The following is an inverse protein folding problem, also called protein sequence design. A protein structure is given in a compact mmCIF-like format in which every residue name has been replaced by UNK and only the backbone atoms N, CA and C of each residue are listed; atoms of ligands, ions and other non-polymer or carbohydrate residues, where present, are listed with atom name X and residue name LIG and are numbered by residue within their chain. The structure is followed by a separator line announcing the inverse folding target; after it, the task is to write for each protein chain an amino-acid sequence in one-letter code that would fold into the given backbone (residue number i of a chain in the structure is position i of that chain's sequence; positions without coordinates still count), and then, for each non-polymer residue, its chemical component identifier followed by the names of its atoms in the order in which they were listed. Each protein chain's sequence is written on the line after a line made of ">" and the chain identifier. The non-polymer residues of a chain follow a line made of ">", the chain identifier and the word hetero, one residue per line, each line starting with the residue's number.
data_IF_910010769341
#
_entry.id   IF_910010769341
#
_cell.length_a   1.000
_cell.length_b   1.000
_cell.length_c   1.000
_cell.angle_alpha   90.00
_cell.angle_beta   90.00
_cell.angle_gamma   90.00
#
_symmetry.space_group_name_H-M   'P 1'
#
loop_
_entity.id
_entity.type
_entity.pdbx_description
1 polymer ?
#
# COMPACT_ATOMS: atom_id res chain seq x y z
N UNK A 1 14.58 40.87 27.56
CA UNK A 1 13.59 40.21 26.89
C UNK A 1 15.16 39.25 26.07
N UNK A 2 14.83 38.08 26.81
CA UNK A 2 15.91 37.10 26.13
C UNK A 2 15.10 36.47 25.05
N UNK A 3 16.50 36.86 23.85
CA UNK A 3 15.69 36.30 22.48
C UNK A 3 16.12 34.86 21.92
N UNK A 4 14.62 34.46 21.69
CA UNK A 4 14.73 33.11 21.51
C UNK A 4 15.44 32.15 19.66
N UNK A 5 15.99 31.83 19.81
CA UNK A 5 16.87 31.36 18.57
C UNK A 5 16.17 30.26 17.80
N UNK A 6 15.28 29.56 18.46
CA UNK A 6 14.41 29.10 18.21
C UNK A 6 13.48 28.97 16.47
N UNK A 7 13.62 30.29 16.32
CA UNK A 7 12.68 30.76 15.46
C UNK A 7 13.57 30.96 13.91
N UNK A 8 14.65 31.56 14.64
CA UNK A 8 15.97 31.58 13.68
C UNK A 8 16.42 29.96 12.83
N UNK A 9 16.02 29.04 13.15
CA UNK A 9 16.49 27.85 12.66
C UNK A 9 15.61 27.26 12.02
N UNK A 10 16.46 26.14 10.80
CA UNK A 10 14.93 25.88 9.83
C UNK A 10 15.17 24.46 9.83
N UNK A 11 14.12 23.88 11.39
CA UNK A 11 13.54 23.08 11.80
C UNK A 11 12.60 22.29 10.92
N UNK A 12 13.03 20.42 10.62
CA UNK A 12 12.09 19.74 10.22
C UNK A 12 10.30 19.93 10.69
N UNK A 13 9.86 19.88 9.47
CA UNK A 13 8.26 19.87 10.17
C UNK A 13 7.90 19.08 8.99
N UNK A 14 6.83 18.48 9.74
CA UNK A 14 6.06 17.34 8.49
C UNK A 14 4.46 16.96 9.93
N UNK A 15 3.33 16.68 8.60
CA UNK A 15 2.16 16.33 8.93
C UNK A 15 2.12 15.05 9.25
N UNK A 16 3.58 14.29 8.97
CA UNK A 16 3.48 12.56 9.03
C UNK A 16 3.67 12.32 10.34
N UNK A 17 2.48 12.11 10.82
CA UNK A 17 2.66 11.29 12.43
C UNK A 17 3.83 10.30 12.27
N UNK A 18 4.06 10.60 13.85
CA UNK A 18 5.57 9.54 13.97
C UNK A 18 4.40 8.38 14.43
N UNK A 19 3.35 8.33 15.06
CA UNK A 19 3.31 6.83 15.51
C UNK A 19 2.22 6.57 14.37
N UNK A 20 2.60 5.32 13.82
CA UNK A 20 2.23 4.02 12.65
C UNK A 20 0.33 4.39 12.73
N UNK A 21 -0.19 4.12 13.63
CA UNK A 21 -1.86 3.39 14.07
C UNK A 21 -2.26 2.80 12.59
N UNK A 22 -1.42 1.56 12.13
CA UNK A 22 -1.71 0.78 10.86
C UNK A 22 -3.35 0.81 11.30
N UNK A 23 -3.54 -0.26 12.08
CA UNK A 23 -5.11 -0.74 11.71
C UNK A 23 -6.18 0.24 11.31
N UNK A 24 -6.05 1.26 12.28
CA UNK A 24 -7.25 2.34 11.36
C UNK A 24 -7.07 3.15 10.27
N UNK A 25 -5.32 3.37 9.71
CA UNK A 25 -5.01 4.11 8.69
C UNK A 25 -5.57 3.11 7.16
N UNK A 26 -4.68 1.67 7.35
CA UNK A 26 -4.41 0.95 6.38
C UNK A 26 -6.15 0.53 6.01
N UNK A 27 -6.99 0.24 6.74
CA UNK A 27 -8.54 0.54 6.50
C UNK A 27 -9.11 1.21 5.38
N UNK A 28 -8.45 2.67 5.39
CA UNK A 28 -9.01 4.08 5.32
C UNK A 28 -7.90 4.24 3.27
N UNK A 29 -6.70 3.68 3.11
CA UNK A 29 -5.99 3.44 2.52
C UNK A 29 -6.70 2.55 1.40
N UNK A 30 -7.01 1.30 2.24
CA UNK A 30 -7.88 0.42 1.13
C UNK A 30 -8.84 0.43 0.89
N UNK A 31 -9.77 1.57 1.36
CA UNK A 31 -11.01 1.90 0.95
C UNK A 31 -10.87 3.37 -0.06
N UNK A 32 -9.69 4.26 0.15
CA UNK A 32 -9.87 5.04 -0.99
C UNK A 32 -9.15 4.08 -2.35
N UNK A 33 -7.81 3.26 -2.27
CA UNK A 33 -8.02 2.43 -3.28
C UNK A 33 -8.87 2.02 -4.10
N UNK A 34 -9.85 1.49 -3.57
CA UNK A 34 -11.31 0.97 -3.87
C UNK A 34 -12.33 1.74 -4.46
N UNK A 35 -12.23 2.88 -4.19
CA UNK A 35 -12.86 4.47 -4.61
C UNK A 35 -12.32 4.61 -5.93
N UNK A 36 -11.24 4.89 -5.68
CA UNK A 36 -10.14 5.30 -6.86
C UNK A 36 -10.03 4.40 -7.92
N UNK A 37 -10.25 3.27 -7.83
CA UNK A 37 -9.98 2.08 -8.47
C UNK A 37 -9.24 1.47 -9.32
N UNK A 38 -8.22 1.63 -8.51
CA UNK A 38 -6.63 2.11 -8.38
C UNK A 38 -6.33 0.62 -9.63
N UNK A 39 -6.57 -0.61 -9.35
CA UNK A 39 -6.15 -2.17 -10.06
C UNK A 39 -6.59 -1.60 -11.94
N UNK A 40 -7.44 -1.51 -11.86
CA UNK A 40 -8.27 -0.79 -13.20
C UNK A 40 -7.26 0.38 -14.00
N UNK A 41 -7.32 1.43 -13.22
CA UNK A 41 -6.32 2.31 -13.34
C UNK A 41 -4.45 2.09 -13.92
N UNK A 42 -3.77 1.37 -13.15
CA UNK A 42 -2.98 0.51 -13.34
C UNK A 42 -2.89 -0.84 -14.85
N UNK A 43 -4.19 -0.94 -14.98
CA UNK A 43 -4.22 -1.75 -16.21
C UNK A 43 -4.30 -0.85 -17.36
N UNK A 44 -4.67 -0.07 -17.43
CA UNK A 44 -4.88 0.95 -18.88
C UNK A 44 -3.45 1.44 -19.04
N UNK A 45 -3.22 1.89 -17.49
CA UNK A 45 -1.60 2.70 -17.75
C UNK A 45 -0.71 1.72 -18.31
N UNK A 46 -0.69 0.53 -18.36
CA UNK A 46 -0.13 -0.67 -18.61
C UNK A 46 -0.33 -0.84 -20.35
N UNK A 47 -1.54 -0.63 -20.88
CA UNK A 47 -2.47 -1.57 -21.94
C UNK A 47 -1.17 -1.69 -23.38
N UNK A 48 -0.25 -0.88 -23.61
CA UNK A 48 0.85 -0.82 -24.42
C UNK A 48 2.12 -1.69 -24.10
N UNK A 49 1.96 -2.10 -23.28
CA UNK A 49 3.32 -2.89 -22.58
C UNK A 49 3.46 -4.40 -22.69
N UNK A 50 4.53 -5.21 -22.76
CA UNK A 50 4.48 -6.91 -22.62
C UNK A 50 3.22 -7.01 -21.71
N UNK A 51 2.32 -8.00 -22.08
CA UNK A 51 1.70 -8.54 -21.24
C UNK A 51 2.23 -9.82 -20.12
N UNK A 52 1.95 -9.43 -19.12
CA UNK A 52 2.64 -10.65 -17.89
C UNK A 52 1.39 -11.21 -17.09
N UNK A 53 1.41 -12.09 -16.71
CA UNK A 53 0.39 -13.32 -16.29
C UNK A 53 1.00 -14.04 -15.32
N UNK A 54 0.57 -13.51 -13.77
CA UNK A 54 0.55 -14.50 -13.09
C UNK A 54 -0.54 -15.25 -12.59
N UNK A 55 -0.54 -16.20 -13.01
CA UNK A 55 -1.37 -17.45 -12.74
C UNK A 55 -1.98 -17.67 -11.20
N UNK A 56 -2.54 -17.43 -10.14
CA UNK A 56 -3.21 -17.31 -9.10
C UNK A 56 -4.01 -19.12 -9.36
N UNK A 57 -3.08 -20.01 -7.98
CA UNK A 57 -3.82 -21.04 -8.04
C UNK A 57 -4.88 -20.54 -6.75
N UNK A 58 -5.92 -21.39 -7.24
CA UNK A 58 -7.38 -21.11 -6.70
C UNK A 58 -6.84 -21.73 -5.10
N UNK A 59 -7.34 -21.06 -4.00
CA UNK A 59 -7.44 -22.11 -3.00
C UNK A 59 -8.48 -22.73 -2.82
N UNK A 60 -8.36 -23.83 -1.59
CA UNK A 60 -9.41 -24.28 -0.99
C UNK A 60 -10.62 -23.55 -0.14
N UNK A 61 -11.84 -23.38 -0.78
CA UNK A 61 -12.84 -22.57 -0.20
C UNK A 61 -13.25 -22.98 1.40
N UNK A 62 -12.74 -24.06 1.70
CA UNK A 62 -12.81 -24.48 2.98
C UNK A 62 -12.07 -24.15 4.57
N UNK A 63 -12.24 -23.81 5.24
CA UNK A 63 -11.45 -23.71 6.51
C UNK A 63 -10.92 -21.50 6.43
N UNK A 64 -10.26 -21.34 7.63
CA UNK A 64 -9.05 -19.73 7.78
C UNK A 64 -8.35 -19.76 7.06
N UNK A 65 -8.08 -18.75 6.89
CA UNK A 65 -7.05 -18.04 5.96
C UNK A 65 -5.95 -17.94 6.92
N UNK A 66 -4.57 -18.89 7.33
CA UNK A 66 -3.71 -19.19 7.89
C UNK A 66 -1.86 -18.21 7.13
N UNK A 67 -1.29 -18.10 8.29
CA UNK A 67 -0.06 -17.41 7.76
C UNK A 67 0.20 -18.22 6.30
N UNK A 68 -0.08 -19.36 5.97
CA UNK A 68 0.70 -19.57 4.23
C UNK A 68 -0.17 -18.74 3.20
N UNK A 69 -1.30 -19.11 3.60
CA UNK A 69 -2.12 -17.87 2.68
C UNK A 69 -1.74 -16.66 2.25
N UNK A 70 -1.48 -15.79 3.40
CA UNK A 70 -1.00 -14.53 3.54
C UNK A 70 0.41 -14.13 2.96
N UNK A 71 1.22 -15.64 3.43
CA UNK A 71 2.70 -15.24 2.55
C UNK A 71 2.41 -15.56 1.39
N UNK A 72 1.59 -16.48 0.61
CA UNK A 72 1.40 -16.82 -0.92
C UNK A 72 0.82 -15.65 -1.10
N UNK A 73 -0.01 -14.83 -1.10
CA UNK A 73 -0.99 -13.56 -1.52
C UNK A 73 0.10 -12.22 -1.51
N UNK A 74 0.88 -12.25 -0.45
CA UNK A 74 1.76 -10.76 -0.50
C UNK A 74 2.62 -11.18 -1.31
N UNK A 75 3.32 -12.31 -1.84
CA UNK A 75 4.43 -12.20 -2.52
C UNK A 75 3.85 -12.37 -4.14
N UNK A 76 2.74 -12.61 -4.08
CA UNK A 76 2.47 -12.57 -5.79
C UNK A 76 2.08 -11.10 -5.83
N UNK A 77 1.22 -10.50 -4.37
CA UNK A 77 0.93 -8.86 -4.87
C UNK A 77 2.47 -8.25 -5.14
N UNK A 78 3.47 -8.39 -4.55
CA UNK A 78 5.05 -7.98 -4.72
C UNK A 78 5.46 -7.96 -6.30
N UNK A 79 5.30 -9.17 -6.74
CA UNK A 79 5.04 -9.28 -8.12
C UNK A 79 4.40 -8.56 -9.13
N UNK A 80 3.39 -8.90 -8.96
CA UNK A 80 2.28 -8.18 -9.98
C UNK A 80 2.65 -6.70 -9.75
N UNK A 81 2.57 -5.84 -8.70
CA UNK A 81 3.09 -4.46 -8.31
C UNK A 81 4.29 -3.87 -8.74
N UNK A 82 5.52 -4.80 -9.25
CA UNK A 82 6.60 -4.29 -9.78
C UNK A 82 6.41 -4.97 -11.15
N UNK A 83 5.46 -5.20 -11.84
CA UNK A 83 5.46 -5.51 -13.60
C UNK A 83 4.41 -4.50 -13.96
#
# INVERSE_FOLDING_TARGET
>A
MNKNYKDTLLMPSTDFEMKANLATKESKIQQKWLDDQIYQLRLEKNQNNEQKILHDGPPYANGDIHVGHTMNKILKDVIVRRW
#
